data_IF_358208388195
#
_entry.id   IF_358208388195
#
_cell.length_a   1.000
_cell.length_b   1.000
_cell.length_c   1.000
_cell.angle_alpha   90.00
_cell.angle_beta   90.00
_cell.angle_gamma   90.00
#
_symmetry.space_group_name_H-M   'P 1'
#
loop_
_entity.id
_entity.type
_entity.pdbx_description
1 polymer ?
#
# COMPACT_ATOMS: atom_id res chain seq x y z
N UNK A 1 -11.25 0.30 -28.31
CA UNK A 1 -12.55 0.23 -26.88
C UNK A 1 -12.92 -1.35 -27.15
N UNK A 2 -13.38 -2.60 -27.71
CA UNK A 2 -13.57 -3.87 -27.93
C UNK A 2 -11.99 -4.32 -27.13
N UNK A 3 -11.50 -4.09 -27.90
CA UNK A 3 -10.45 -5.23 -27.10
C UNK A 3 -9.52 -5.00 -25.71
N UNK A 4 -9.88 -3.67 -25.46
CA UNK A 4 -9.38 -2.75 -24.16
C UNK A 4 -10.14 -3.62 -23.32
N UNK A 5 -11.79 -3.09 -23.29
CA UNK A 5 -12.39 -3.53 -22.75
C UNK A 5 -12.50 -5.12 -21.94
N UNK A 6 -12.70 -6.28 -22.89
CA UNK A 6 -11.78 -7.65 -22.83
C UNK A 6 -10.71 -8.13 -22.12
N UNK A 7 -9.52 -7.22 -22.56
CA UNK A 7 -8.03 -7.01 -21.67
C UNK A 7 -8.66 -6.86 -20.24
N UNK A 8 -9.15 -5.87 -20.08
CA UNK A 8 -9.35 -5.35 -18.86
C UNK A 8 -9.95 -6.36 -17.75
N UNK A 9 -11.16 -6.80 -18.42
CA UNK A 9 -12.10 -7.66 -18.00
C UNK A 9 -11.50 -8.75 -17.31
N UNK A 10 -10.35 -9.59 -18.65
CA UNK A 10 -9.54 -10.50 -18.12
C UNK A 10 -8.78 -10.64 -17.18
N UNK A 11 -7.89 -9.37 -17.12
CA UNK A 11 -7.03 -9.00 -15.63
C UNK A 11 -7.24 -9.06 -14.87
N UNK A 12 -8.84 -8.27 -14.89
CA UNK A 12 -9.65 -8.39 -13.42
C UNK A 12 -9.95 -9.56 -13.19
N UNK A 13 -10.53 -10.23 -13.70
CA UNK A 13 -11.19 -11.82 -13.54
C UNK A 13 -10.13 -13.21 -12.76
N UNK A 14 -8.91 -12.90 -13.72
CA UNK A 14 -7.62 -13.44 -12.71
C UNK A 14 -7.23 -12.93 -11.91
N UNK A 15 -7.26 -11.47 -11.69
CA UNK A 15 -6.35 -11.23 -9.75
C UNK A 15 -7.33 -11.50 -9.16
N UNK A 16 -9.22 -11.65 -9.01
CA UNK A 16 -9.90 -12.18 -8.33
C UNK A 16 -9.83 -13.65 -8.25
N UNK A 17 -9.53 -14.33 -9.03
CA UNK A 17 -9.42 -15.47 -9.00
C UNK A 17 -8.37 -16.23 -8.24
N UNK A 18 -6.96 -15.38 -8.67
CA UNK A 18 -5.38 -15.17 -8.09
C UNK A 18 -5.93 -14.66 -6.47
N UNK A 19 -6.52 -14.23 -5.98
CA UNK A 19 -6.92 -13.46 -4.65
C UNK A 19 -7.47 -14.68 -4.07
N UNK A 20 -9.03 -14.99 -4.55
CA UNK A 20 -9.66 -16.02 -4.02
C UNK A 20 -9.12 -17.53 -3.26
N UNK A 21 -7.98 -17.93 -4.46
CA UNK A 21 -7.20 -18.92 -4.06
C UNK A 21 -5.96 -18.80 -3.28
N UNK A 22 -5.50 -17.69 -2.97
CA UNK A 22 -5.02 -17.81 -1.88
C UNK A 22 -5.60 -17.16 -0.40
N UNK A 23 -6.87 -17.63 -0.46
CA UNK A 23 -7.56 -17.40 0.63
C UNK A 23 -7.98 -18.75 1.58
N UNK A 24 -8.44 -19.80 0.93
CA UNK A 24 -8.61 -20.66 0.78
C UNK A 24 -7.86 -22.39 1.44
N UNK A 25 -7.27 -21.84 2.09
CA UNK A 25 -6.31 -23.49 2.59
C UNK A 25 -7.19 -23.79 4.01
N UNK A 26 -6.81 -24.79 4.30
CA UNK A 26 -7.72 -25.45 5.51
C UNK A 26 -7.30 -25.27 6.98
N UNK A 27 -6.98 -24.03 7.21
CA UNK A 27 -6.51 -23.88 8.60
C UNK A 27 -7.13 -22.49 9.56
N UNK A 28 -7.16 -22.80 10.44
CA UNK A 28 -7.87 -21.36 11.11
C UNK A 28 -7.59 -20.32 9.77
N UNK A 29 -9.54 -19.80 9.78
CA UNK A 29 -9.08 -18.47 8.91
C UNK A 29 -8.38 -17.10 9.51
N UNK A 30 -6.93 -16.97 8.53
CA UNK A 30 -5.78 -16.72 8.88
C UNK A 30 -6.80 -15.10 8.64
N UNK A 31 -5.93 -14.30 9.40
CA UNK A 31 -6.13 -12.80 9.83
C UNK A 31 -5.96 -12.01 8.08
N UNK A 32 -7.19 -11.42 7.69
CA UNK A 32 -7.84 -11.01 6.81
C UNK A 32 -6.73 -10.95 6.12
N UNK A 33 -6.72 -10.97 4.37
CA UNK A 33 -6.02 -10.96 3.29
C UNK A 33 -4.83 -9.14 3.09
N UNK A 34 -5.25 -8.60 4.37
CA UNK A 34 -5.11 -7.10 4.01
C UNK A 34 -4.09 -6.77 5.27
N UNK A 35 -3.33 -7.98 5.90
CA UNK A 35 -2.17 -7.61 7.25
C UNK A 35 -1.03 -7.21 6.96
N UNK A 36 -0.88 -7.63 5.31
CA UNK A 36 0.58 -7.14 4.90
C UNK A 36 0.88 -6.00 3.89
N UNK A 37 -0.53 -5.97 3.17
CA UNK A 37 -0.54 -4.72 1.96
C UNK A 37 -1.00 -3.34 3.87
N UNK A 38 -1.53 -3.99 4.65
CA UNK A 38 -1.80 -2.41 5.59
C UNK A 38 -0.56 -2.50 6.30
N UNK A 39 0.39 -3.26 6.53
CA UNK A 39 1.75 -3.25 7.36
C UNK A 39 2.62 -2.53 6.53
N UNK A 40 2.64 -3.01 5.15
CA UNK A 40 3.29 -2.25 4.47
C UNK A 40 3.41 -1.03 4.10
N UNK A 41 2.14 -0.49 3.75
CA UNK A 41 1.56 0.80 3.66
C UNK A 41 1.79 1.02 4.67
N UNK A 42 1.02 1.01 6.08
CA UNK A 42 1.44 1.64 7.47
C UNK A 42 2.92 1.97 7.44
N UNK A 43 3.99 0.81 7.23
CA UNK A 43 5.72 1.50 7.42
C UNK A 43 6.29 2.43 6.36
N UNK A 44 5.65 1.99 5.31
CA UNK A 44 6.11 3.13 4.01
C UNK A 44 6.10 4.69 4.65
N UNK A 45 4.27 4.78 5.04
CA UNK A 45 3.67 6.10 5.82
C UNK A 45 4.74 6.42 7.07
N UNK A 46 4.78 5.53 7.77
CA UNK A 46 5.69 6.16 9.00
C UNK A 46 6.82 6.57 8.32
N UNK A 47 7.47 6.04 7.91
CA UNK A 47 9.14 6.31 7.49
C UNK A 47 9.23 7.61 6.46
N UNK A 48 8.02 7.59 5.71
CA UNK A 48 8.07 9.06 4.81
C UNK A 48 7.48 10.22 5.87
N UNK A 49 6.75 10.13 6.30
CA UNK A 49 6.43 10.80 7.91
C UNK A 49 7.17 11.17 8.72
N UNK A 50 8.96 10.14 9.16
CA UNK A 50 9.24 10.55 10.17
C UNK A 50 10.44 11.55 9.09
N UNK A 51 11.12 10.88 7.82
CA UNK A 51 11.50 11.62 6.68
C UNK A 51 10.96 13.16 6.62
N UNK A 52 10.28 13.36 6.47
CA UNK A 52 9.11 14.61 6.46
C UNK A 52 9.71 15.34 6.96
N UNK A 53 9.44 14.78 8.92
CA UNK A 53 9.28 15.86 9.89
C UNK A 53 10.86 15.81 10.38
N UNK A 54 11.86 15.21 9.36
CA UNK A 54 12.95 16.01 9.82
C UNK A 54 13.29 16.85 8.73
N UNK A 55 13.42 16.63 7.50
CA UNK A 55 13.34 17.59 6.77
C UNK A 55 12.56 18.97 7.00
N UNK A 56 11.10 19.20 7.62
CA UNK A 56 10.68 19.66 7.66
C UNK A 56 11.47 20.48 8.62
N UNK A 57 12.24 19.66 10.22
CA UNK A 57 12.42 20.35 11.19
C UNK A 57 14.31 20.65 10.50
N UNK A 58 14.48 19.94 9.99
CA UNK A 58 16.33 20.80 8.71
C UNK A 58 15.77 22.13 8.07
N UNK A 59 14.29 22.17 7.90
CA UNK A 59 14.05 23.39 7.14
C UNK A 59 13.71 24.40 7.89
N UNK A 60 13.11 24.09 8.60
CA UNK A 60 12.51 25.18 9.83
C UNK A 60 13.73 25.37 10.39
N UNK A 61 15.08 24.95 10.70
CA UNK A 61 15.83 25.33 11.37
C UNK A 61 16.41 26.57 10.56
N UNK A 62 16.75 26.79 9.32
CA UNK A 62 17.30 28.16 8.77
C UNK A 62 16.22 29.33 8.86
N UNK A 63 15.24 28.83 9.02
CA UNK A 63 13.25 29.27 9.15
C UNK A 63 13.12 30.16 10.90
N UNK A 64 13.97 29.43 11.66
CA UNK A 64 13.72 29.56 13.29
C UNK A 64 15.47 30.43 13.80
N UNK A 65 16.20 29.90 12.81
CA UNK A 65 17.54 30.79 13.18
C UNK A 65 17.64 31.96 12.19
N UNK A 66 16.44 32.62 11.58
CA UNK A 66 16.21 34.01 11.37
C UNK A 66 15.20 34.51 11.18
N UNK A 67 15.07 34.07 12.98
CA UNK A 67 13.85 35.66 13.87
C UNK A 67 15.25 35.55 14.68
#
# INVERSE_FOLDING_TARGET
>A
VRTILVICLSILIFLFLWNQRHAKGKLPPGPTPLPIVGNILQINIKNVSKSISKASMITFLPVVCNE
#
